data_IF_115207652737
#
_entry.id   IF_115207652737
#
_cell.length_a   1.000
_cell.length_b   1.000
_cell.length_c   1.000
_cell.angle_alpha   90.00
_cell.angle_beta   90.00
_cell.angle_gamma   90.00
#
_symmetry.space_group_name_H-M   'P 1'
#
loop_
_entity.id
_entity.type
_entity.pdbx_description
1 polymer ?
#
# COMPACT_ATOMS: atom_id res chain seq x y z
N UNK A 1 -23.80 1.93 10.86
CA UNK A 1 -24.06 3.38 9.74
C UNK A 1 -23.19 4.54 10.09
N UNK A 2 -23.07 4.59 11.68
CA UNK A 2 -22.03 5.62 12.13
C UNK A 2 -20.87 5.56 11.37
N UNK A 3 -20.20 4.26 11.50
CA UNK A 3 -18.87 4.19 11.41
C UNK A 3 -18.75 4.34 10.21
N UNK A 4 -19.76 4.39 9.02
CA UNK A 4 -19.52 4.61 7.79
C UNK A 4 -19.03 6.30 7.60
N UNK A 5 -19.98 7.04 8.10
CA UNK A 5 -19.91 8.62 7.62
C UNK A 5 -18.13 8.52 8.77
N UNK A 6 -17.81 8.19 9.73
CA UNK A 6 -16.63 8.59 9.80
C UNK A 6 -15.11 7.71 8.72
N UNK A 7 -15.46 6.97 8.03
CA UNK A 7 -14.54 6.83 6.89
C UNK A 7 -14.83 7.52 5.31
N UNK A 8 -16.06 8.61 5.04
CA UNK A 8 -16.13 9.50 4.09
C UNK A 8 -15.00 10.84 5.01
N UNK A 9 -13.65 11.02 3.83
CA UNK A 9 -12.72 12.32 3.95
C UNK A 9 -13.03 13.01 5.42
N UNK A 10 -11.44 13.12 5.93
CA UNK A 10 -11.47 14.26 6.46
C UNK A 10 -11.48 15.76 5.49
N UNK A 11 -12.91 16.25 6.57
CA UNK A 11 -13.46 17.54 6.06
C UNK A 11 -12.57 17.88 5.39
N UNK A 12 -11.22 18.85 5.77
CA UNK A 12 -9.73 19.02 5.19
C UNK A 12 -10.20 18.74 4.20
N UNK A 13 -9.45 17.22 3.95
CA UNK A 13 -9.56 16.32 2.57
C UNK A 13 -10.21 16.85 1.19
N UNK A 14 -11.77 17.23 1.73
CA UNK A 14 -12.96 17.59 1.22
C UNK A 14 -12.59 19.13 0.76
N UNK A 15 -12.59 20.17 1.48
CA UNK A 15 -12.39 21.57 1.34
C UNK A 15 -10.94 21.70 0.66
N UNK A 16 -10.07 20.74 0.78
CA UNK A 16 -8.84 21.04 -0.28
C UNK A 16 -9.21 20.47 -1.91
N UNK A 17 -10.02 19.69 -2.19
CA UNK A 17 -10.82 19.22 -3.47
C UNK A 17 -11.27 20.42 -3.93
N UNK A 18 -11.96 21.08 -2.77
CA UNK A 18 -13.32 21.37 -3.87
C UNK A 18 -12.42 23.21 -4.11
N UNK A 19 -11.26 23.60 -3.04
CA UNK A 19 -10.38 25.05 -3.92
C UNK A 19 -9.56 24.55 -5.35
N UNK A 20 -9.33 22.97 -5.11
CA UNK A 20 -8.94 22.85 -6.28
C UNK A 20 -9.73 22.46 -7.59
N UNK A 21 -11.09 22.47 -7.26
CA UNK A 21 -12.15 23.02 -8.47
C UNK A 21 -12.42 24.04 -9.16
N UNK A 22 -11.75 25.17 -7.86
CA UNK A 22 -12.16 27.04 -8.10
C UNK A 22 -11.40 27.52 -9.23
N UNK A 23 -10.01 26.68 -8.58
CA UNK A 23 -8.62 26.93 -9.48
C UNK A 23 -8.73 26.45 -10.50
N UNK A 24 -9.19 25.18 -10.75
CA UNK A 24 -9.33 24.42 -12.24
C UNK A 24 -10.41 24.96 -12.73
N UNK A 25 -11.61 25.54 -12.58
CA UNK A 25 -12.58 26.55 -13.14
C UNK A 25 -12.14 27.62 -13.69
N UNK A 26 -11.00 28.65 -13.08
CA UNK A 26 -10.48 29.46 -13.05
C UNK A 26 -9.36 29.93 -14.28
N UNK A 27 -8.73 28.28 -13.92
CA UNK A 27 -7.68 28.38 -15.51
C UNK A 27 -8.28 27.76 -16.62
N UNK A 28 -9.44 26.59 -16.46
CA UNK A 28 -10.42 27.08 -17.77
C UNK A 28 -10.61 27.59 -18.21
N UNK A 29 -11.43 29.09 -17.49
CA UNK A 29 -12.38 29.68 -18.02
C UNK A 29 -11.40 30.84 -18.39
N UNK A 30 -9.79 31.26 -18.27
CA UNK A 30 -8.77 31.94 -19.03
C UNK A 30 -8.43 31.22 -20.42
N UNK A 31 -7.81 29.90 -20.14
CA UNK A 31 -7.64 28.72 -21.46
C UNK A 31 -8.35 29.12 -22.07
N UNK A 32 -9.67 29.48 -22.10
CA UNK A 32 -11.06 29.62 -23.05
C UNK A 32 -10.83 31.02 -23.50
N UNK A 33 -11.00 31.33 -23.00
CA UNK A 33 -10.21 33.51 -23.13
C UNK A 33 -9.69 33.67 -24.43
N UNK A 34 -8.25 32.92 -24.10
CA UNK A 34 -6.96 32.66 -25.13
C UNK A 34 -7.80 32.30 -26.10
N UNK A 35 -8.22 30.67 -26.65
CA UNK A 35 -8.25 30.14 -27.60
C UNK A 35 -9.49 30.84 -28.15
N UNK A 36 -10.63 31.62 -27.74
CA UNK A 36 -11.21 32.64 -28.49
C UNK A 36 -10.72 33.77 -29.09
N UNK A 37 -9.69 34.41 -28.35
CA UNK A 37 -8.67 35.69 -28.91
C UNK A 37 -8.03 35.22 -30.02
N UNK A 38 -7.11 33.96 -29.77
CA UNK A 38 -6.63 33.32 -31.24
C UNK A 38 -7.68 32.67 -32.35
N UNK A 39 -8.59 32.23 -31.72
CA UNK A 39 -9.67 32.42 -32.94
C UNK A 39 -10.02 33.78 -33.71
N UNK A 40 -10.40 34.34 -33.03
CA UNK A 40 -10.54 36.07 -33.47
C UNK A 40 -9.38 36.93 -34.26
N UNK A 41 -8.31 36.35 -33.60
CA UNK A 41 -7.11 36.81 -35.42
C UNK A 41 -7.20 35.57 -35.89
N UNK A 42 -7.67 34.48 -36.17
CA UNK A 42 -7.86 33.33 -37.08
C UNK A 42 -9.03 33.90 -38.15
N UNK A 43 -9.57 35.37 -38.02
CA UNK A 43 -11.05 35.53 -38.65
C UNK A 43 -10.18 36.13 -40.05
N UNK A 44 -9.29 36.68 -40.30
CA UNK A 44 -8.26 36.99 -41.16
C UNK A 44 -8.04 35.55 -42.16
N UNK A 45 -8.19 34.62 -42.27
CA UNK A 45 -8.40 33.59 -42.84
C UNK A 45 -9.12 32.88 -43.59
N UNK A 46 -10.11 33.54 -44.12
CA UNK A 46 -12.03 33.06 -43.97
C UNK A 46 -11.72 32.54 -45.00
N UNK A 47 -10.99 32.02 -46.30
CA UNK A 47 -11.17 30.77 -47.00
C UNK A 47 -10.58 29.31 -46.67
N UNK A 48 -10.37 29.44 -45.25
CA UNK A 48 -9.73 27.90 -45.11
C UNK A 48 -10.35 27.72 -44.32
N UNK A 49 -11.24 27.54 -44.02
CA UNK A 49 -12.61 27.11 -42.96
C UNK A 49 -13.78 26.58 -43.47
N UNK A 50 -13.73 25.58 -44.45
CA UNK A 50 -14.39 25.01 -45.28
C UNK A 50 -15.54 24.12 -44.42
N UNK A 51 -15.25 23.87 -43.39
CA UNK A 51 -16.20 23.43 -42.15
C UNK A 51 -16.77 23.40 -40.87
N UNK A 52 -17.86 24.71 -40.64
CA UNK A 52 -17.45 25.14 -39.10
C UNK A 52 -17.25 23.48 -37.91
N UNK A 53 -18.08 22.57 -38.43
CA UNK A 53 -18.11 21.79 -37.08
C UNK A 53 -16.88 20.68 -37.41
N UNK A 54 -16.12 20.45 -38.28
CA UNK A 54 -14.76 19.96 -38.17
C UNK A 54 -13.72 20.51 -37.33
N UNK A 55 -13.80 22.29 -37.55
CA UNK A 55 -12.66 22.86 -36.65
C UNK A 55 -13.63 23.20 -35.57
N UNK A 56 -14.57 22.69 -34.85
CA UNK A 56 -15.15 22.91 -33.65
C UNK A 56 -15.13 21.53 -32.90
N UNK A 57 -14.54 20.29 -33.75
CA UNK A 57 -14.10 19.13 -33.05
C UNK A 57 -12.96 18.89 -32.69
N UNK A 58 -12.19 19.88 -33.88
CA UNK A 58 -10.55 20.27 -33.16
C UNK A 58 -10.65 20.54 -31.89
N UNK A 59 -10.70 21.81 -31.89
CA UNK A 59 -10.91 22.62 -30.40
C UNK A 59 -11.39 21.80 -29.79
N UNK A 60 -12.66 21.20 -29.56
CA UNK A 60 -12.94 20.27 -28.27
C UNK A 60 -12.00 19.11 -28.21
N UNK A 61 -11.44 18.53 -28.86
CA UNK A 61 -10.14 17.69 -28.97
C UNK A 61 -9.17 18.33 -27.94
N UNK A 62 -8.89 19.69 -28.38
CA UNK A 62 -7.71 20.56 -27.60
C UNK A 62 -7.88 20.33 -26.16
N UNK A 63 -8.92 21.42 -26.42
CA UNK A 63 -9.03 21.77 -25.14
C UNK A 63 -9.27 20.14 -24.08
N UNK A 64 -10.01 19.26 -24.54
CA UNK A 64 -10.02 18.10 -23.79
C UNK A 64 -8.71 17.62 -23.60
N UNK A 65 -7.62 17.58 -24.34
CA UNK A 65 -6.34 17.16 -23.98
C UNK A 65 -5.66 18.13 -23.09
N UNK A 66 -6.03 19.54 -23.07
CA UNK A 66 -5.26 19.93 -22.30
C UNK A 66 -5.74 20.26 -20.93
N UNK A 67 -7.01 19.54 -20.58
CA UNK A 67 -7.93 19.77 -19.39
C UNK A 67 -7.63 18.37 -18.97
N UNK A 68 -7.76 17.37 -19.68
CA UNK A 68 -6.65 16.02 -19.11
C UNK A 68 -5.36 16.40 -18.13
N UNK A 69 -4.53 16.79 -19.19
CA UNK A 69 -3.23 16.77 -18.67
C UNK A 69 -2.87 18.03 -17.16
N UNK A 70 -3.54 18.91 -17.15
CA UNK A 70 -3.80 20.03 -16.28
C UNK A 70 -4.43 19.36 -14.94
N UNK A 71 -5.49 18.64 -15.01
CA UNK A 71 -6.02 18.39 -13.64
C UNK A 71 -5.44 17.24 -13.30
N UNK A 72 -4.31 16.40 -13.87
CA UNK A 72 -3.58 15.40 -13.68
C UNK A 72 -5.00 14.12 -13.35
N UNK A 73 -5.34 14.07 -14.37
CA UNK A 73 -6.42 12.87 -14.42
C UNK A 73 -5.64 11.85 -14.39
N UNK A 74 -5.09 11.31 -13.36
CA UNK A 74 -4.36 9.97 -13.33
C UNK A 74 -5.61 9.16 -14.24
N UNK A 75 -6.01 8.49 -15.53
CA UNK A 75 -6.91 7.42 -15.88
C UNK A 75 -6.01 6.36 -15.89
N UNK A 76 -5.17 5.98 -15.00
CA UNK A 76 -4.32 4.93 -14.22
C UNK A 76 -5.12 4.73 -13.95
N UNK A 77 -6.03 3.32 -13.80
CA UNK A 77 -7.01 2.60 -12.70
C UNK A 77 -5.80 2.04 -11.80
N UNK A 78 -4.73 2.63 -10.93
CA UNK A 78 -4.11 2.16 -9.75
C UNK A 78 -5.01 1.73 -9.09
N UNK A 79 -4.33 0.04 -9.02
CA UNK A 79 -4.99 -0.45 -7.41
C UNK A 79 -4.53 0.19 -6.33
N UNK A 80 -5.32 -0.22 -5.33
CA UNK A 80 -4.32 0.28 -3.94
C UNK A 80 -3.06 -0.86 -3.34
N UNK A 81 -2.75 -1.46 -3.87
CA UNK A 81 -1.59 -2.37 -4.00
C UNK A 81 -0.74 -1.74 -4.60
N UNK A 82 -0.80 -1.12 -5.36
CA UNK A 82 0.44 -0.42 -6.79
C UNK A 82 0.66 1.14 -6.41
N UNK A 83 -0.47 1.72 -5.99
CA UNK A 83 -0.41 2.86 -5.26
C UNK A 83 0.77 2.48 -4.15
N UNK A 84 0.40 1.70 -2.86
CA UNK A 84 1.17 1.39 -1.63
C UNK A 84 2.46 0.98 -2.44
N UNK A 85 2.81 0.25 -3.26
CA UNK A 85 4.26 -0.08 -4.09
C UNK A 85 4.96 1.25 -4.25
N UNK A 86 4.35 1.83 -5.13
CA UNK A 86 5.24 2.74 -5.39
C UNK A 86 5.21 4.34 -4.51
N UNK A 87 4.59 4.33 -3.45
CA UNK A 87 4.25 4.83 -2.16
C UNK A 87 5.44 4.84 -1.01
N UNK A 88 6.00 2.87 -1.20
CA UNK A 88 6.41 2.28 -0.24
C UNK A 88 7.55 1.63 -0.98
N UNK A 89 8.71 1.81 -1.70
CA UNK A 89 9.45 1.00 -2.85
C UNK A 89 10.69 0.22 -2.15
N UNK A 90 10.29 0.17 -0.55
CA UNK A 90 11.09 -0.24 0.58
C UNK A 90 11.43 -1.70 0.24
N UNK A 91 13.34 -1.99 0.27
CA UNK A 91 12.96 -3.87 -0.18
C UNK A 91 12.43 -4.81 1.19
N UNK A 92 12.81 -5.64 1.11
CA UNK A 92 12.60 -6.73 2.61
C UNK A 92 12.94 -6.56 4.04
N UNK A 93 14.84 -6.62 3.36
CA UNK A 93 15.70 -5.83 4.26
C UNK A 93 15.71 -4.84 5.14
N UNK A 94 15.57 -3.49 4.02
CA UNK A 94 15.18 -2.02 4.80
C UNK A 94 13.69 -2.59 5.38
N UNK A 95 12.90 -3.38 5.41
CA UNK A 95 11.65 -3.26 6.16
C UNK A 95 11.91 -3.99 6.88
N UNK A 96 12.80 -5.18 7.03
CA UNK A 96 13.36 -5.79 7.93
C UNK A 96 14.34 -4.73 9.46
N UNK A 97 14.90 -3.89 8.69
CA UNK A 97 16.14 -2.95 9.83
C UNK A 97 14.84 -1.88 10.84
N UNK A 98 13.90 -1.20 9.97
CA UNK A 98 13.07 -0.38 10.47
C UNK A 98 12.12 -1.46 11.48
N UNK A 99 11.88 -2.63 11.46
CA UNK A 99 10.75 -3.43 12.38
C UNK A 99 11.65 -3.65 13.49
N UNK A 100 13.04 -4.58 13.19
CA UNK A 100 13.91 -4.10 14.79
C UNK A 100 14.20 -3.06 15.27
N UNK A 101 14.31 -2.02 14.72
CA UNK A 101 14.56 -0.21 15.05
C UNK A 101 13.43 0.39 15.34
N UNK A 102 12.33 -0.69 15.55
CA UNK A 102 10.99 0.48 15.93
C UNK A 102 10.89 0.34 17.67
N UNK A 103 10.59 1.83 18.31
CA UNK A 103 10.64 1.21 19.71
C UNK A 103 9.90 0.46 20.63
N UNK A 104 8.49 0.02 19.64
CA UNK A 104 7.70 -0.99 20.00
C UNK A 104 8.43 -2.45 20.28
N UNK A 105 9.59 -2.31 19.22
CA UNK A 105 10.01 -3.98 19.67
C UNK A 105 11.37 -3.21 20.59
N UNK A 106 12.01 -2.74 20.51
CA UNK A 106 12.62 -2.09 21.75
C UNK A 106 12.50 -2.45 23.40
N UNK A 107 11.48 -1.93 23.53
CA UNK A 107 11.15 -2.21 24.97
C UNK A 107 10.22 -3.02 24.73
N UNK A 108 9.87 -3.91 23.68
CA UNK A 108 9.24 -5.43 24.36
C UNK A 108 10.49 -6.57 24.26
N UNK A 109 11.68 -5.85 23.80
CA UNK A 109 12.69 -6.78 23.90
C UNK A 109 13.75 -6.65 25.17
N UNK A 110 13.55 -5.21 25.27
CA UNK A 110 14.02 -4.54 26.72
C UNK A 110 13.33 -4.81 28.39
N UNK A 111 11.95 -5.55 28.18
CA UNK A 111 11.05 -6.05 28.98
C UNK A 111 10.79 -7.13 29.22
N UNK A 112 11.34 -7.94 28.38
CA UNK A 112 11.71 -9.78 27.87
C UNK A 112 13.01 -9.82 28.50
N UNK A 113 14.30 -9.48 28.90
CA UNK A 113 15.45 -9.01 29.33
C UNK A 113 15.14 -8.82 30.75
N UNK A 114 14.82 -7.74 31.51
CA UNK A 114 14.33 -7.54 32.48
C UNK A 114 13.64 -8.86 33.25
N UNK A 115 12.64 -9.25 32.27
CA UNK A 115 11.49 -10.29 33.18
C UNK A 115 12.73 -11.89 33.11
N UNK A 116 13.84 -11.90 32.41
CA UNK A 116 14.73 -12.89 32.28
C UNK A 116 15.79 -12.61 33.99
N UNK A 117 16.41 -11.64 33.92
CA UNK A 117 17.14 -11.08 35.06
C UNK A 117 16.34 -11.65 36.08
N UNK A 118 14.93 -10.86 36.09
CA UNK A 118 14.37 -11.00 37.41
C UNK A 118 14.10 -12.67 37.67
N UNK A 119 14.51 -14.28 36.86
CA UNK A 119 13.73 -15.02 36.86
C UNK A 119 12.35 -15.23 36.78
N UNK A 120 11.59 -14.63 35.81
CA UNK A 120 10.23 -14.56 35.71
C UNK A 120 9.61 -14.23 34.32
N UNK A 121 10.88 -14.93 33.60
CA UNK A 121 10.60 -15.19 31.96
C UNK A 121 9.89 -16.26 31.82
N UNK A 122 8.93 -16.69 31.06
CA UNK A 122 7.84 -18.08 30.89
C UNK A 122 8.25 -17.99 28.82
N UNK A 123 8.94 -18.96 28.39
CA UNK A 123 8.74 -19.31 26.86
C UNK A 123 7.36 -19.76 27.17
N UNK A 124 6.42 -18.61 25.90
CA UNK A 124 5.53 -18.69 25.35
C UNK A 124 4.90 -19.53 24.37
N UNK A 125 5.97 -20.75 23.81
CA UNK A 125 5.70 -21.28 23.26
C UNK A 125 5.66 -22.64 23.74
N UNK A 126 6.58 -22.96 24.76
CA UNK A 126 6.75 -24.36 25.77
C UNK A 126 6.07 -24.29 26.97
N UNK A 127 5.49 -23.16 27.55
CA UNK A 127 5.19 -23.15 28.61
C UNK A 127 6.28 -23.11 29.92
N UNK A 128 7.63 -23.36 29.32
CA UNK A 128 8.72 -23.21 30.46
C UNK A 128 9.25 -21.98 30.73
N UNK A 129 10.18 -22.03 31.93
CA UNK A 129 10.56 -21.07 32.66
C UNK A 129 12.09 -20.86 31.78
N UNK A 130 12.33 -19.89 31.36
CA UNK A 130 13.26 -19.32 30.82
C UNK A 130 14.51 -18.35 31.72
N UNK A 131 15.25 -19.54 32.14
CA UNK A 131 16.44 -19.03 33.06
C UNK A 131 17.31 -17.56 32.94
N UNK A 132 17.97 -16.65 33.95
CA UNK A 132 18.67 -15.81 33.72
C UNK A 132 20.42 -16.80 33.25
N UNK A 133 20.93 -16.19 32.00
CA UNK A 133 21.91 -17.00 31.35
C UNK A 133 21.38 -18.04 30.12
N UNK A 134 19.86 -18.24 29.86
CA UNK A 134 19.78 -19.02 29.06
C UNK A 134 19.49 -18.33 28.10
N UNK A 135 19.44 -18.16 27.04
CA UNK A 135 19.36 -17.55 25.74
C UNK A 135 17.91 -17.50 24.83
N UNK A 136 17.35 -16.11 25.22
CA UNK A 136 15.64 -15.80 25.02
C UNK A 136 16.14 -15.25 23.41
N UNK A 137 14.63 -15.08 22.89
CA UNK A 137 14.48 -14.44 21.61
C UNK A 137 13.52 -13.66 21.44
N UNK A 138 12.90 -12.99 21.34
CA UNK A 138 11.59 -12.04 20.78
C UNK A 138 10.89 -12.59 19.56
N UNK A 139 10.20 -13.46 19.51
CA UNK A 139 9.80 -13.52 18.03
C UNK A 139 8.83 -13.01 17.40
N UNK A 140 8.14 -12.73 16.12
CA UNK A 140 7.49 -12.54 15.96
C UNK A 140 6.77 -13.98 15.35
N UNK A 141 5.77 -13.77 15.80
CA UNK A 141 4.37 -15.12 15.89
C UNK A 141 4.28 -15.38 14.64
N UNK A 142 3.50 -14.42 13.64
CA UNK A 142 3.11 -13.82 12.26
C UNK A 142 4.67 -13.72 11.89
N UNK A 143 5.17 -14.25 11.29
CA UNK A 143 6.73 -13.73 10.69
C UNK A 143 6.72 -12.38 9.63
N UNK A 144 7.89 -11.65 9.64
CA UNK A 144 8.52 -10.50 9.42
C UNK A 144 7.91 -10.61 7.95
N UNK A 145 8.14 -11.71 6.89
CA UNK A 145 8.35 -11.80 5.43
C UNK A 145 6.44 -12.38 5.32
N UNK A 146 5.72 -12.95 5.91
CA UNK A 146 4.43 -13.05 5.76
C UNK A 146 3.90 -11.87 5.19
N UNK A 147 4.09 -11.16 6.46
CA UNK A 147 3.43 -9.53 7.02
C UNK A 147 4.35 -8.87 5.72
N UNK A 148 5.18 -8.90 5.39
CA UNK A 148 5.48 -7.78 4.20
C UNK A 148 5.11 -8.43 3.08
N UNK A 149 4.79 -9.50 2.65
CA UNK A 149 4.44 -10.29 1.39
C UNK A 149 2.59 -10.05 1.23
N UNK A 150 1.56 -9.44 2.20
CA UNK A 150 0.37 -9.90 2.94
C UNK A 150 -0.08 -8.43 2.18
N UNK A 151 -0.73 -9.38 0.34
CA UNK A 151 -1.50 -8.14 0.00
C UNK A 151 -2.87 -7.49 0.48
N UNK A 152 -3.19 -7.98 1.28
CA UNK A 152 -4.35 -7.16 1.58
C UNK A 152 -4.08 -6.03 3.29
N UNK A 153 -2.69 -6.05 3.66
CA UNK A 153 -1.69 -5.12 4.15
C UNK A 153 -1.66 -3.96 3.40
N UNK A 154 -1.52 -4.33 2.01
CA UNK A 154 -0.52 -3.31 1.09
C UNK A 154 -1.93 -2.33 0.61
N UNK A 155 -3.05 -3.24 0.49
CA UNK A 155 -4.51 -2.21 0.40
C UNK A 155 -4.76 -1.70 1.88
N UNK A 156 -4.49 -2.14 2.63
CA UNK A 156 -5.01 -1.37 3.94
C UNK A 156 -3.97 -0.54 3.95
N UNK A 157 -3.34 0.17 3.20
CA UNK A 157 -1.59 1.38 3.04
C UNK A 157 -1.43 1.29 5.14
N UNK A 158 -0.94 -0.02 5.19
CA UNK A 158 -0.32 -0.60 6.66
C UNK A 158 0.97 -0.61 6.64
N UNK A 159 1.82 -0.23 7.35
CA UNK A 159 3.66 -0.37 7.36
C UNK A 159 3.57 -1.67 7.64
N UNK A 160 4.57 -2.42 6.97
CA UNK A 160 5.00 -3.68 7.98
C UNK A 160 5.36 -4.11 9.56
N UNK A 161 6.12 -2.96 9.72
CA UNK A 161 6.21 -2.28 11.19
C UNK A 161 5.19 -2.77 12.18
N UNK A 162 4.17 -1.62 11.77
CA UNK A 162 2.88 -1.84 12.65
C UNK A 162 2.28 -2.90 13.02
N UNK A 163 2.09 -3.77 12.06
CA UNK A 163 1.66 -5.13 12.44
C UNK A 163 2.67 -6.04 13.12
N UNK A 164 3.91 -6.30 12.54
CA UNK A 164 4.89 -7.24 13.12
C UNK A 164 5.04 -6.88 14.51
N UNK A 165 5.56 -5.16 15.36
CA UNK A 165 5.64 -5.34 15.95
C UNK A 165 4.24 -4.73 17.42
N UNK A 166 3.44 -5.63 16.75
CA UNK A 166 1.93 -5.52 17.83
C UNK A 166 2.48 -6.31 19.00
N UNK A 167 2.24 -6.10 19.78
CA UNK A 167 2.15 -7.03 21.40
C UNK A 167 2.15 -8.35 21.61
N UNK A 168 0.75 -8.31 20.80
CA UNK A 168 -0.12 -10.00 20.55
C UNK A 168 0.78 -11.00 19.02
N UNK A 169 1.72 -10.29 18.71
CA UNK A 169 2.58 -10.73 17.74
C UNK A 169 4.12 -10.96 18.18
N UNK A 170 4.36 -10.26 19.59
CA UNK A 170 5.66 -10.44 19.97
C UNK A 170 5.57 -11.65 21.13
N UNK A 171 6.28 -12.90 20.77
CA UNK A 171 6.35 -13.82 21.73
C UNK A 171 7.80 -14.09 22.29
N UNK A 172 7.68 -14.05 23.80
CA UNK A 172 9.49 -14.78 24.26
C UNK A 172 9.03 -15.85 23.94
N UNK A 173 10.79 -16.86 23.45
CA UNK A 173 10.61 -18.07 23.32
C UNK A 173 12.33 -17.99 23.77
N UNK A 174 12.51 -19.52 23.44
CA UNK A 174 14.67 -19.79 23.60
C UNK A 174 14.92 -19.85 21.89
N UNK A 175 16.24 -19.68 22.15
CA UNK A 175 16.71 -18.99 20.89
C UNK A 175 17.08 -20.47 19.77
N UNK A 176 17.02 -21.65 20.13
CA UNK A 176 17.02 -22.77 19.46
C UNK A 176 15.85 -22.95 18.82
N UNK A 177 14.45 -22.76 19.36
CA UNK A 177 13.03 -22.85 19.12
C UNK A 177 13.02 -21.89 18.22
N UNK A 178 13.41 -20.27 18.34
CA UNK A 178 12.74 -19.32 17.31
C UNK A 178 13.95 -19.38 15.92
N UNK A 179 15.21 -19.95 16.19
CA UNK A 179 15.94 -20.52 15.02
C UNK A 179 15.06 -21.68 14.11
N UNK A 180 14.91 -22.57 14.30
CA UNK A 180 14.34 -23.77 14.17
C UNK A 180 12.71 -23.23 13.15
N UNK A 181 12.10 -22.20 13.76
CA UNK A 181 10.66 -21.73 13.30
C UNK A 181 10.95 -20.92 12.17
N UNK A 182 11.94 -19.77 12.06
CA UNK A 182 12.55 -19.03 10.86
C UNK A 182 10.92 -18.18 10.77
N UNK A 183 11.02 -18.51 9.43
CA UNK A 183 9.85 -17.62 8.69
C UNK A 183 8.55 -18.91 8.57
N UNK A 184 8.78 -20.00 9.00
CA UNK A 184 7.28 -20.80 9.00
C UNK A 184 6.32 -20.04 9.72
N UNK A 185 5.12 -20.44 9.42
CA UNK A 185 3.42 -20.28 10.13
C UNK A 185 3.70 -21.68 11.01
N UNK A 186 2.74 -20.96 12.45
CA UNK A 186 2.78 -21.91 13.17
C UNK A 186 1.76 -23.39 12.55
N UNK A 187 0.92 -23.12 11.56
CA UNK A 187 0.04 -24.28 11.07
C UNK A 187 1.45 -25.43 9.95
N UNK A 188 2.35 -24.24 9.73
CA UNK A 188 3.30 -25.16 8.66
C UNK A 188 4.16 -25.99 9.91
N UNK A 189 4.46 -25.24 11.34
CA UNK A 189 5.53 -25.67 12.04
C UNK A 189 4.45 -27.09 13.00
N UNK A 190 3.51 -27.28 12.91
CA UNK A 190 2.45 -28.67 13.12
C UNK A 190 2.01 -29.47 12.53
N UNK A 191 2.07 -28.93 11.06
CA UNK A 191 2.17 -29.93 9.87
C UNK A 191 3.25 -30.89 9.14
N UNK A 192 4.15 -29.98 10.18
CA UNK A 192 5.65 -30.97 9.36
C UNK A 192 6.25 -30.95 10.81
N UNK A 193 5.24 -31.45 11.76
CA UNK A 193 6.26 -31.82 13.33
C UNK A 193 7.08 -33.56 13.34
N UNK A 194 6.40 -34.31 13.18
CA UNK A 194 7.01 -35.46 12.77
C UNK A 194 8.26 -35.70 11.96
N UNK A 195 8.30 -34.88 10.44
CA UNK A 195 9.36 -34.81 9.82
C UNK A 195 10.77 -33.93 10.38
N UNK A 196 10.30 -33.11 10.43
CA UNK A 196 11.14 -31.76 11.56
C UNK A 196 11.74 -32.59 12.92
N UNK A 197 11.32 -33.06 13.59
CA UNK A 197 11.37 -33.70 14.67
C UNK A 197 12.86 -35.03 14.40
N UNK A 198 12.08 -35.57 13.27
CA UNK A 198 13.15 -36.98 12.97
C UNK A 198 14.37 -36.29 12.25
N UNK A 199 14.16 -35.19 11.58
CA UNK A 199 15.54 -34.34 10.36
C UNK A 199 16.50 -34.09 12.13
N UNK A 200 15.73 -33.13 13.41
CA UNK A 200 16.59 -32.48 14.23
C UNK A 200 17.21 -33.86 15.06
N UNK A 201 16.85 -34.80 15.26
CA UNK A 201 17.12 -35.96 16.14
C UNK A 201 18.54 -36.45 14.89
N UNK A 202 18.17 -36.60 13.78
CA UNK A 202 19.25 -37.21 13.18
C UNK A 202 20.57 -35.94 12.94
N UNK A 203 20.29 -34.98 13.03
CA UNK A 203 21.22 -33.66 12.49
C UNK A 203 22.27 -33.83 14.00
N UNK A 204 21.08 -33.80 15.61
CA UNK A 204 22.46 -33.76 16.60
C UNK A 204 22.88 -35.24 16.89
N UNK A 205 22.10 -36.11 16.54
CA UNK A 205 23.26 -37.62 16.31
C UNK A 205 24.70 -37.54 15.82
N UNK A 206 24.25 -37.33 14.06
CA UNK A 206 26.00 -36.47 13.28
C UNK A 206 26.58 -35.26 13.90
N UNK A 207 25.86 -34.41 15.05
CA UNK A 207 26.76 -33.75 15.21
C UNK A 207 27.43 -34.33 17.02
N UNK A 208 27.11 -34.87 17.32
CA UNK A 208 27.54 -35.72 18.72
C UNK A 208 28.64 -36.58 18.50
N UNK A 209 28.55 -37.19 17.16
CA UNK A 209 29.50 -38.23 16.62
C UNK A 209 30.52 -37.43 16.55
N UNK A 210 30.64 -36.42 15.49
CA UNK A 210 31.81 -35.54 14.78
C UNK A 210 32.63 -35.05 16.42
N UNK A 211 31.25 -35.04 17.12
CA UNK A 211 32.38 -34.13 18.75
C UNK A 211 33.10 -35.65 19.19
N UNK A 212 32.44 -36.53 19.33
CA UNK A 212 33.73 -37.81 19.92
C UNK A 212 34.29 -37.60 18.86
N UNK A 213 34.36 -37.86 17.84
CA UNK A 213 35.83 -37.51 16.92
C UNK A 213 36.65 -36.80 16.86
N UNK A 214 36.67 -35.64 17.16
CA UNK A 214 37.36 -34.57 17.33
C UNK A 214 38.42 -34.83 18.71
N UNK A 215 39.21 -33.71 18.73
CA UNK A 215 40.81 -34.16 19.51
C UNK A 215 39.92 -33.35 20.82
N UNK A 216 39.21 -33.00 21.41
CA UNK A 216 38.80 -32.51 22.26
C UNK A 216 38.98 -33.37 23.68
N UNK A 217 39.22 -32.91 24.71
CA UNK A 217 39.04 -33.51 25.97
C UNK A 217 38.05 -34.16 26.23
N UNK A 218 37.73 -35.42 27.01
CA UNK A 218 36.33 -36.13 27.30
C UNK A 218 35.89 -35.16 28.59
N UNK A 219 36.01 -34.45 29.17
CA UNK A 219 35.47 -32.84 29.54
C UNK A 219 34.63 -32.46 28.55
N UNK A 220 35.64 -31.56 27.57
CA UNK A 220 35.17 -30.95 26.85
C UNK A 220 33.54 -31.39 25.77
N UNK A 221 34.18 -33.19 25.42
CA UNK A 221 32.96 -33.55 24.83
C UNK A 221 31.66 -33.54 25.34
N UNK A 222 31.67 -34.04 26.62
CA UNK A 222 30.80 -34.06 27.42
C UNK A 222 29.86 -32.95 27.24
N UNK A 223 30.55 -32.04 27.83
CA UNK A 223 29.73 -30.47 27.82
C UNK A 223 29.23 -30.09 26.50
N UNK A 224 30.03 -30.47 25.37
CA UNK A 224 29.75 -29.97 23.87
C UNK A 224 28.47 -30.50 23.78
N UNK A 225 28.52 -32.53 23.50
CA UNK A 225 27.10 -33.07 23.56
C UNK A 225 25.99 -32.90 24.57
N UNK A 226 26.24 -31.94 25.70
CA UNK A 226 24.80 -31.71 26.67
C UNK A 226 24.23 -30.38 26.32
N UNK A 227 25.32 -29.45 25.70
CA UNK A 227 24.95 -28.46 24.93
C UNK A 227 23.99 -28.61 23.78
N UNK A 228 24.24 -29.20 22.87
CA UNK A 228 23.81 -29.73 21.83
C UNK A 228 22.56 -30.76 22.07
N UNK A 229 22.50 -31.47 22.95
CA UNK A 229 21.24 -32.23 23.83
C UNK A 229 20.25 -31.05 24.34
N UNK A 230 20.71 -30.06 25.11
CA UNK A 230 20.12 -29.07 25.33
C UNK A 230 19.11 -28.43 24.37
N UNK A 231 19.68 -28.11 23.18
CA UNK A 231 19.41 -27.48 22.03
C UNK A 231 18.28 -28.27 21.24
N UNK A 232 18.88 -29.27 20.83
CA UNK A 232 17.62 -30.98 20.69
C UNK A 232 16.13 -30.29 21.64
N UNK A 233 16.25 -30.41 22.86
CA UNK A 233 15.27 -30.37 23.74
C UNK A 233 14.20 -29.24 23.40
N UNK A 234 15.25 -28.15 23.68
CA UNK A 234 14.40 -26.50 23.31
C UNK A 234 13.73 -26.59 21.92
N UNK A 235 14.17 -27.46 20.67
CA UNK A 235 13.47 -27.31 19.77
C UNK A 235 12.19 -28.35 19.80
N UNK A 236 12.48 -29.77 20.52
CA UNK A 236 11.31 -30.57 20.32
C UNK A 236 10.38 -29.79 22.02
N UNK A 237 10.14 -29.07 23.04
CA UNK A 237 9.51 -28.73 24.24
C UNK A 237 8.54 -27.64 23.48
N UNK A 238 8.29 -27.81 21.77
CA UNK A 238 7.41 -27.09 21.64
C UNK A 238 5.97 -27.28 21.64
N UNK A 239 4.88 -26.62 21.99
CA UNK A 239 3.97 -27.15 22.56
C UNK A 239 2.59 -25.96 21.52
N UNK A 240 2.23 -27.09 20.74
CA UNK A 240 1.34 -27.24 19.32
C UNK A 240 0.01 -26.35 19.83
N UNK A 241 -0.58 -26.48 21.21
CA UNK A 241 -1.82 -25.68 21.58
C UNK A 241 -1.15 -24.30 21.89
N UNK A 242 0.00 -24.14 22.66
CA UNK A 242 0.23 -22.40 23.00
C UNK A 242 0.54 -21.66 21.90
N UNK A 243 0.96 -22.90 20.69
CA UNK A 243 1.50 -22.31 19.53
C UNK A 243 0.65 -21.68 18.52
N UNK A 244 -0.51 -22.57 18.56
CA UNK A 244 -1.57 -22.08 18.05
C UNK A 244 -2.33 -21.18 18.82
N UNK A 245 -2.32 -20.89 19.87
CA UNK A 245 -2.83 -19.59 20.91
C UNK A 245 -2.58 -18.48 20.90
N UNK A 246 -1.40 -18.85 20.84
CA UNK A 246 -0.46 -17.30 20.39
C UNK A 246 -0.55 -16.94 18.79
N UNK A 247 -0.27 -17.65 17.65
CA UNK A 247 -0.84 -17.16 17.11
C UNK A 247 -2.38 -17.05 16.13
N UNK A 248 -3.38 -17.93 17.25
CA UNK A 248 -4.70 -16.99 16.87
C UNK A 248 -5.06 -15.45 17.37
N UNK A 249 -4.33 -15.43 18.12
CA UNK A 249 -4.12 -13.82 18.79
C UNK A 249 -2.88 -13.06 18.28
N UNK A 250 -2.47 -13.28 17.61
CA UNK A 250 -1.66 -12.12 16.45
C UNK A 250 -2.56 -11.94 15.33
N UNK A 251 -2.79 -13.03 14.55
CA UNK A 251 -3.92 -13.06 13.61
C UNK A 251 -5.09 -12.26 14.00
N UNK A 252 -5.59 -12.65 14.83
CA UNK A 252 -6.76 -12.00 15.14
C UNK A 252 -6.49 -10.62 15.50
N UNK A 253 -6.00 -9.88 16.08
CA UNK A 253 -5.22 -8.60 16.35
C UNK A 253 -5.13 -7.71 14.46
N UNK A 254 -3.75 -8.76 14.10
CA UNK A 254 -3.67 -8.17 12.89
C UNK A 254 -4.35 -7.92 11.97
N UNK A 255 -5.61 -8.81 11.53
CA UNK A 255 -6.45 -8.92 10.66
C UNK A 255 -7.70 -7.90 11.02
N UNK A 256 -7.59 -7.37 12.03
CA UNK A 256 -8.76 -6.22 13.05
C UNK A 256 -8.33 -5.27 11.91
N UNK A 257 -6.75 -5.02 12.20
CA UNK A 257 -6.31 -3.82 11.92
C UNK A 257 -6.00 -3.46 10.10
N UNK A 258 -5.83 -4.68 9.72
CA UNK A 258 -6.07 -5.04 7.96
C UNK A 258 -7.35 -4.73 7.56
N UNK A 259 -8.35 -5.09 8.58
CA UNK A 259 -9.64 -5.03 7.97
C UNK A 259 -10.61 -3.64 8.02
N UNK A 260 -9.97 -2.77 8.94
CA UNK A 260 -9.87 -1.46 9.38
C UNK A 260 -9.36 -0.83 8.25
N UNK A 261 -8.35 -0.97 7.94
CA UNK A 261 -7.38 -0.17 7.16
C UNK A 261 -7.81 -0.38 5.78
N UNK A 262 -8.61 -1.68 5.10
CA UNK A 262 -9.34 -1.69 4.05
C UNK A 262 -10.42 -0.92 3.70
N UNK A 263 -11.15 -0.83 4.89
CA UNK A 263 -12.28 -0.29 4.26
C UNK A 263 -12.08 1.52 4.40
N UNK A 264 -11.20 1.50 5.28
CA UNK A 264 -11.12 3.41 5.02
C UNK A 264 -10.11 3.51 3.93
N UNK A 265 -9.07 2.73 3.00
CA UNK A 265 -8.62 3.06 2.02
C UNK A 265 -9.40 3.08 0.79
N UNK A 266 -10.78 1.91 0.20
CA UNK A 266 -11.41 2.12 -0.58
C UNK A 266 -12.78 2.90 -0.19
N UNK A 267 -12.78 3.42 0.63
CA UNK A 267 -13.64 4.33 1.05
C UNK A 267 -13.35 5.71 0.52
N UNK A 268 -12.11 6.15 0.92
CA UNK A 268 -11.33 7.28 0.33
C UNK A 268 -11.32 6.88 -1.26
N UNK A 269 -10.75 5.94 -1.69
CA UNK A 269 -10.74 5.79 -3.22
C UNK A 269 -11.99 5.93 -3.94
N UNK A 270 -13.42 5.44 -3.43
CA UNK A 270 -14.82 5.61 -3.93
C UNK A 270 -14.81 7.00 -4.26
N UNK A 271 -14.44 7.58 -2.91
CA UNK A 271 -15.11 9.06 -2.42
C UNK A 271 -14.15 10.38 -3.83
N UNK A 272 -12.93 9.47 -4.21
CA UNK A 272 -12.31 10.13 -4.92
C UNK A 272 -12.50 10.51 -6.28
N UNK A 273 -12.85 9.12 -7.08
CA UNK A 273 -12.97 8.55 -8.01
C UNK A 273 -15.04 8.86 -8.76
N UNK A 274 -15.67 9.21 -7.20
CA UNK A 274 -16.94 9.66 -7.93
C UNK A 274 -16.94 11.11 -7.69
N UNK A 275 -16.24 11.95 -6.90
CA UNK A 275 -15.94 13.14 -7.02
C UNK A 275 -14.94 13.64 -8.40
N UNK A 276 -14.34 12.92 -9.02
CA UNK A 276 -13.31 12.92 -10.68
C UNK A 276 -14.38 12.90 -11.47
N UNK A 277 -15.30 11.40 -11.46
CA UNK A 277 -16.55 11.39 -12.07
C UNK A 277 -17.34 12.73 -12.71
N UNK A 278 -18.16 13.03 -10.99
CA UNK A 278 -18.57 14.42 -11.02
C UNK A 278 -18.19 15.74 -11.66
N UNK A 279 -16.98 15.92 -11.85
CA UNK A 279 -16.20 16.73 -12.39
C UNK A 279 -16.05 16.83 -14.19
N UNK A 280 -15.37 15.72 -14.19
CA UNK A 280 -15.57 14.91 -15.96
C UNK A 280 -17.21 15.24 -16.77
N UNK A 281 -18.27 15.00 -16.04
CA UNK A 281 -19.70 15.03 -16.23
C UNK A 281 -20.11 16.60 -16.66
N UNK A 282 -19.79 17.12 -15.38
CA UNK A 282 -19.86 18.95 -15.46
C UNK A 282 -19.00 19.65 -16.29
N UNK A 283 -17.95 19.37 -16.56
CA UNK A 283 -17.16 19.67 -17.95
C UNK A 283 -17.42 19.27 -19.12
N UNK A 284 -18.09 18.04 -19.22
CA UNK A 284 -18.04 17.63 -20.71
C UNK A 284 -19.60 18.36 -21.08
N UNK A 285 -20.76 18.70 -19.80
CA UNK A 285 -21.86 19.39 -20.39
C UNK A 285 -21.38 21.04 -20.54
N UNK A 286 -20.77 21.49 -20.01
CA UNK A 286 -19.62 23.32 -20.06
C UNK A 286 -19.48 22.88 -21.48
N UNK A 287 -18.54 22.24 -21.84
CA UNK A 287 -17.68 22.32 -23.31
C UNK A 287 -18.74 22.03 -24.13
N UNK A 288 -19.35 20.95 -24.25
CA UNK A 288 -20.93 20.36 -25.11
C UNK A 288 -21.73 22.07 -25.21
N UNK A 289 -22.03 22.92 -24.45
CA UNK A 289 -22.89 24.27 -24.55
C UNK A 289 -21.70 25.27 -24.88
N UNK A 290 -20.50 25.31 -24.41
CA UNK A 290 -19.67 26.19 -25.28
C UNK A 290 -19.40 26.08 -26.71
N UNK A 291 -19.19 24.37 -27.14
CA UNK A 291 -18.76 24.00 -28.86
C UNK A 291 -19.84 24.32 -29.71
N UNK A 292 -21.29 24.00 -28.85
CA UNK A 292 -22.68 25.00 -29.28
C UNK A 292 -23.07 26.09 -29.61
N UNK A 293 -22.49 26.87 -29.21
CA UNK A 293 -22.13 28.65 -29.20
C UNK A 293 -21.33 29.11 -30.01
N UNK A 294 -20.28 28.17 -30.12
CA UNK A 294 -19.19 28.85 -30.90
C UNK A 294 -19.74 28.04 -32.62
N UNK A 295 -19.96 27.12 -32.53
CA UNK A 295 -20.64 26.61 -34.11
C UNK A 295 -21.54 27.30 -34.63
N UNK A 296 -22.74 27.74 -33.81
CA UNK A 296 -24.01 28.81 -34.01
C UNK A 296 -22.87 30.38 -34.48
N UNK A 297 -22.44 30.59 -33.51
CA UNK A 297 -21.17 32.08 -34.11
C UNK A 297 -20.43 31.74 -35.35
N UNK A 298 -19.94 30.63 -35.44
CA UNK A 298 -19.47 30.04 -36.90
C UNK A 298 -20.28 30.18 -38.05
N UNK A 299 -21.41 29.89 -37.91
CA UNK A 299 -22.79 29.66 -38.70
C UNK A 299 -23.03 30.94 -38.86
N UNK A 300 -23.23 31.79 -37.94
CA UNK A 300 -24.15 33.30 -38.45
C UNK A 300 -22.99 34.17 -39.30
N UNK A 301 -21.55 33.93 -38.56
CA UNK A 301 -20.36 34.81 -39.61
C UNK A 301 -20.28 34.32 -41.13
N UNK A 302 -20.15 32.92 -41.11
CA UNK A 302 -20.80 32.47 -42.44
C UNK A 302 -21.58 32.93 -43.71
N UNK A 303 -23.10 33.24 -43.01
CA UNK A 303 -24.17 33.94 -43.54
C UNK A 303 -24.05 35.21 -43.77
N UNK A 304 -23.26 35.62 -42.52
CA UNK A 304 -22.85 37.14 -42.96
C UNK A 304 -21.67 37.65 -44.29
N UNK A 305 -21.01 36.77 -44.04
CA UNK A 305 -19.99 36.61 -45.16
C UNK A 305 -20.58 36.17 -46.45
N UNK A 306 -21.40 35.38 -46.66
CA UNK A 306 -22.10 35.24 -47.76
C UNK A 306 -22.71 36.39 -48.45
N UNK A 307 -23.68 36.50 -47.67
CA UNK A 307 -24.60 37.93 -47.52
C UNK A 307 -24.17 39.58 -48.07
N UNK A 308 -22.40 39.37 -47.19
CA UNK A 308 -21.75 40.53 -48.12
C UNK A 308 -21.07 40.00 -49.33
N UNK A 309 -20.80 38.81 -49.69
CA UNK A 309 -20.09 38.81 -51.15
C UNK A 309 -21.09 38.90 -51.65
N UNK A 310 -22.62 38.57 -52.00
CA UNK A 310 -23.60 38.80 -52.29
C UNK A 310 -24.49 40.14 -52.85
N UNK A 311 -23.65 41.01 -52.02
CA UNK A 311 -24.43 42.57 -51.61
C UNK A 311 -23.39 43.03 -52.33
N UNK A 312 -21.85 42.87 -52.25
CA UNK A 312 -21.21 43.30 -53.12
C UNK A 312 -20.89 43.11 -54.77
N UNK A 313 -21.24 41.89 -54.77
CA UNK A 313 -21.31 41.55 -56.30
C UNK A 313 -22.78 42.12 -56.66
N UNK A 314 -23.94 42.81 -55.88
CA UNK A 314 -24.78 42.98 -56.50
C UNK A 314 -24.50 44.63 -56.19
N UNK A 315 -23.31 45.13 -56.05
CA UNK A 315 -22.60 46.62 -55.93
C UNK A 315 -22.35 47.08 -57.40
N UNK A 316 -21.27 45.91 -57.64
CA UNK A 316 -20.20 45.50 -58.87
C UNK A 316 -21.28 45.89 -60.29
N UNK A 317 -22.48 45.38 -60.12
CA UNK A 317 -23.46 45.38 -61.55
C UNK A 317 -24.06 46.47 -61.73
N UNK A 318 -24.30 47.42 -60.96
CA UNK A 318 -24.83 49.04 -60.81
C UNK A 318 -23.43 49.95 -60.61
#
# INVERSE_FOLDING_TARGET
MNDLKNAIADENELDDLQLDFEDLENQLEASLEQELADLEQLKVDHDKIANPEAVGKVIENEIWNQFANQIGLDMTNETLIQKYDREHPETYEEVGKKVMQDERYKSANKEMKQQQAENNLKDEYTGKDIKPGDKANLDHTVSRKELYENKRRRQANIATEDLANKKENLNATNESLNKSKGAKSVDEMIATRAEREKALIEQNERANKKIDESNMSETEKRLAKEKNNKRLQDKLDADDELMKKKDTQARKAINKDIAKGVVKETGKKAGKDALKMMAVQALAQFLKEVMNALIRFLKSSAKNGQMRKRYLKYMERY
#
